data_IF_191091429803
#
_entry.id   IF_191091429803
#
_cell.length_a   1.000
_cell.length_b   1.000
_cell.length_c   1.000
_cell.angle_alpha   90.00
_cell.angle_beta   90.00
_cell.angle_gamma   90.00
#
_symmetry.space_group_name_H-M   'P 1'
#
loop_
_entity.id
_entity.type
_entity.pdbx_description
1 polymer ?
#
# COMPACT_ATOMS: atom_id res chain seq x y z
N UNK A 1 27.61 -35.02 -1.88
CA UNK A 1 27.13 -34.47 -0.39
C UNK A 1 27.17 -32.78 -0.39
N UNK A 2 26.06 -32.66 -0.83
CA UNK A 2 24.85 -31.61 -0.76
C UNK A 2 24.77 -30.93 0.96
N UNK A 3 25.76 -29.78 1.58
CA UNK A 3 25.32 -29.59 2.98
C UNK A 3 23.98 -28.70 3.24
N UNK A 4 22.85 -29.50 4.34
CA UNK A 4 21.59 -28.78 4.14
C UNK A 4 21.82 -27.26 5.13
N UNK A 5 21.16 -26.59 4.51
CA UNK A 5 21.09 -25.14 5.22
C UNK A 5 20.16 -25.18 6.07
N UNK A 6 20.42 -24.60 7.44
CA UNK A 6 19.44 -24.87 8.30
C UNK A 6 18.55 -24.12 8.17
N UNK A 7 16.83 -24.56 8.65
CA UNK A 7 15.62 -24.27 8.62
C UNK A 7 15.87 -23.06 9.77
N UNK A 8 15.60 -21.76 9.27
CA UNK A 8 14.95 -20.85 10.00
C UNK A 8 14.31 -21.04 10.98
N UNK A 9 14.08 -21.05 12.11
CA UNK A 9 12.89 -21.27 12.84
C UNK A 9 12.35 -19.99 13.22
N UNK A 10 11.29 -19.41 12.91
CA UNK A 10 10.57 -18.65 12.50
C UNK A 10 10.03 -18.69 14.26
N UNK A 11 10.94 -17.97 15.04
CA UNK A 11 10.34 -18.01 16.51
C UNK A 11 9.15 -17.01 16.64
N UNK A 12 8.38 -17.92 17.08
CA UNK A 12 6.94 -17.19 17.37
C UNK A 12 6.94 -16.35 18.48
N UNK A 13 6.79 -15.24 18.36
CA UNK A 13 6.88 -14.11 19.39
C UNK A 13 6.24 -14.35 20.46
N UNK A 14 6.77 -15.00 21.51
CA UNK A 14 6.98 -14.54 23.08
C UNK A 14 6.20 -13.43 23.50
N UNK A 15 5.09 -13.48 24.28
CA UNK A 15 4.56 -11.91 24.51
C UNK A 15 5.75 -11.51 25.39
N UNK A 16 5.84 -10.50 24.93
CA UNK A 16 7.10 -9.60 25.61
C UNK A 16 6.84 -9.30 27.51
N UNK A 17 7.58 -9.77 28.10
CA UNK A 17 7.83 -9.20 29.24
C UNK A 17 7.06 -8.14 30.06
N UNK A 18 5.84 -7.99 30.69
CA UNK A 18 5.71 -6.59 31.37
C UNK A 18 6.62 -6.29 31.65
N UNK A 19 7.13 -4.45 31.33
CA UNK A 19 8.19 -3.31 31.49
C UNK A 19 8.01 -3.42 32.84
N UNK A 20 8.84 -3.19 33.15
CA UNK A 20 9.29 -2.58 34.76
C UNK A 20 8.73 -1.13 35.30
N UNK A 21 8.71 -0.93 36.33
CA UNK A 21 8.37 0.45 36.74
C UNK A 21 9.08 1.29 36.45
N UNK A 22 10.33 1.32 36.48
CA UNK A 22 11.07 1.98 36.05
C UNK A 22 11.19 2.37 34.45
N UNK A 23 11.38 1.79 33.76
CA UNK A 23 10.61 1.66 31.61
C UNK A 23 9.56 1.80 31.55
N UNK A 24 8.78 2.29 32.54
CA UNK A 24 7.67 2.67 32.42
C UNK A 24 7.12 3.95 32.80
N UNK A 25 8.19 4.35 33.56
CA UNK A 25 8.12 5.64 34.04
C UNK A 25 8.98 7.08 32.87
N UNK A 26 10.14 6.00 32.24
CA UNK A 26 10.86 6.49 31.57
C UNK A 26 10.47 6.81 30.01
N UNK A 27 9.45 5.69 29.45
CA UNK A 27 8.37 5.73 28.11
C UNK A 27 7.70 7.07 28.55
N UNK A 28 6.91 7.38 29.66
CA UNK A 28 6.11 8.33 29.91
C UNK A 28 6.81 9.22 29.69
N UNK A 29 7.89 9.77 30.15
CA UNK A 29 8.42 10.54 30.27
C UNK A 29 8.71 11.22 29.22
N UNK A 30 9.38 10.39 28.32
CA UNK A 30 9.77 10.56 26.54
C UNK A 30 8.75 11.04 26.04
N UNK A 31 7.39 10.48 26.15
CA UNK A 31 6.31 10.79 25.33
C UNK A 31 5.74 12.01 25.68
N UNK A 32 6.17 12.44 26.80
CA UNK A 32 5.46 13.59 27.14
C UNK A 32 6.32 14.73 26.65
N UNK A 33 7.66 14.70 26.59
CA UNK A 33 8.62 15.60 26.32
C UNK A 33 8.74 15.98 24.73
N UNK A 34 8.48 14.64 24.38
CA UNK A 34 9.00 14.29 22.84
C UNK A 34 7.15 13.46 22.46
N UNK A 35 6.61 14.69 22.13
CA UNK A 35 5.39 13.62 21.57
C UNK A 35 5.84 13.09 19.99
N UNK A 36 4.55 11.90 19.90
CA UNK A 36 5.12 11.31 18.56
C UNK A 36 6.98 10.67 18.24
N UNK A 37 7.47 10.44 19.17
CA UNK A 37 8.82 9.60 19.28
C UNK A 37 8.70 8.50 19.47
N UNK A 38 8.45 8.44 20.28
CA UNK A 38 7.71 6.97 20.76
C UNK A 38 6.04 6.42 19.85
N UNK A 39 5.67 5.45 19.32
CA UNK A 39 4.78 4.83 18.80
C UNK A 39 3.51 4.87 20.13
N UNK A 40 2.13 5.33 20.03
CA UNK A 40 1.23 5.09 20.51
C UNK A 40 1.06 3.89 21.47
N UNK A 41 0.31 3.72 22.47
CA UNK A 41 0.30 2.05 23.40
C UNK A 41 -0.79 1.58 21.71
N UNK A 42 -0.40 -0.13 21.82
CA UNK A 42 -1.12 -0.78 20.85
C UNK A 42 -2.38 -0.67 20.95
N UNK A 43 -2.95 -0.30 19.42
CA UNK A 43 -4.73 -0.39 19.41
C UNK A 43 -5.07 -1.44 19.70
N UNK A 44 -6.77 -1.99 20.55
CA UNK A 44 -7.10 -2.63 20.65
C UNK A 44 -7.92 -3.08 19.37
N UNK A 45 -8.51 -4.43 18.95
CA UNK A 45 -9.11 -5.02 18.05
C UNK A 45 -10.11 -3.74 17.43
N UNK A 46 -10.02 -3.58 16.51
CA UNK A 46 -11.19 -2.55 15.69
C UNK A 46 -11.37 -0.99 16.16
N UNK A 47 -10.39 -0.63 17.64
CA UNK A 47 -9.87 0.36 17.56
C UNK A 47 -9.14 1.35 16.49
N UNK A 48 -9.43 2.43 16.08
CA UNK A 48 -8.98 3.52 14.93
C UNK A 48 -8.09 4.25 15.62
N UNK A 49 -7.04 4.56 14.98
CA UNK A 49 -6.02 5.68 15.11
C UNK A 49 -6.48 7.10 14.65
N UNK A 50 -5.76 8.48 15.20
CA UNK A 50 -5.89 9.15 14.43
C UNK A 50 -5.56 9.31 12.81
N UNK A 51 -6.53 10.20 12.23
CA UNK A 51 -5.68 10.12 10.66
C UNK A 51 -4.12 11.10 10.67
N UNK A 52 -3.67 9.96 9.87
CA UNK A 52 -1.81 10.61 9.62
C UNK A 52 -2.34 11.46 7.77
N UNK A 53 -2.39 12.93 8.33
CA UNK A 53 -1.80 13.91 7.31
C UNK A 53 -0.94 13.31 6.66
N UNK A 54 -0.65 13.37 5.30
CA UNK A 54 0.21 13.31 4.74
C UNK A 54 0.26 14.59 3.66
N UNK A 55 1.87 15.57 3.44
CA UNK A 55 1.62 16.63 2.60
C UNK A 55 1.30 15.87 0.99
N UNK A 56 1.12 16.91 -0.17
CA UNK A 56 0.95 16.59 -1.20
C UNK A 56 2.37 15.87 -1.60
N UNK A 57 3.41 16.77 -1.84
CA UNK A 57 4.77 16.66 -2.06
C UNK A 57 5.07 15.03 -1.61
N UNK A 58 4.98 14.58 -0.28
CA UNK A 58 5.57 13.44 0.49
C UNK A 58 4.37 12.50 -0.07
N UNK A 59 3.07 12.83 -0.29
CA UNK A 59 2.36 11.37 -0.90
C UNK A 59 2.68 11.19 -2.56
N UNK A 60 2.88 12.45 -2.84
CA UNK A 60 3.08 12.10 -4.21
C UNK A 60 4.59 11.31 -4.46
N UNK A 61 6.00 11.31 -3.87
CA UNK A 61 6.91 10.88 -3.96
C UNK A 61 6.41 9.21 -3.38
N UNK A 62 5.83 9.38 -2.37
CA UNK A 62 5.06 8.17 -1.96
C UNK A 62 4.76 6.96 -3.05
N UNK A 63 3.59 7.45 -3.76
CA UNK A 63 2.66 6.87 -4.66
C UNK A 63 3.45 6.07 -5.92
N UNK A 64 4.44 7.08 -6.20
CA UNK A 64 5.93 7.13 -7.19
C UNK A 64 6.49 5.95 -6.79
N UNK A 65 7.23 6.04 -5.91
CA UNK A 65 7.83 4.53 -5.08
C UNK A 65 7.18 3.45 -5.23
N UNK A 66 5.74 3.62 -4.64
CA UNK A 66 4.96 2.33 -4.57
C UNK A 66 4.40 2.03 -6.14
N UNK A 67 4.08 2.97 -7.18
CA UNK A 67 4.25 2.72 -8.58
C UNK A 67 5.45 1.47 -9.25
N UNK A 68 6.56 2.66 -9.03
CA UNK A 68 7.92 1.54 -9.28
C UNK A 68 8.17 0.21 -8.57
N UNK A 69 7.77 -0.14 -7.15
CA UNK A 69 7.68 -1.14 -6.54
C UNK A 69 6.55 -2.35 -7.07
N UNK A 70 5.90 -1.78 -7.45
CA UNK A 70 4.49 -2.47 -8.35
C UNK A 70 4.83 -3.32 -9.13
N UNK A 71 5.85 -2.25 -10.60
CA UNK A 71 6.04 -2.44 -11.83
C UNK A 71 7.09 -3.86 -11.28
N UNK A 72 8.06 -3.41 -10.59
CA UNK A 72 8.98 -5.46 -9.86
C UNK A 72 8.21 -6.20 -10.12
N UNK A 73 7.32 -5.92 -8.41
CA UNK A 73 6.59 -7.54 -8.14
C UNK A 73 6.07 -8.37 -9.83
N UNK A 74 5.28 -6.98 -10.87
CA UNK A 74 4.81 -7.69 -12.23
C UNK A 74 5.55 -8.26 -12.45
N UNK A 75 6.93 -8.44 -12.66
CA UNK A 75 7.87 -9.14 -13.29
C UNK A 75 8.65 -9.84 -12.46
N UNK A 76 8.17 -10.87 -11.54
CA UNK A 76 8.16 -11.89 -10.89
C UNK A 76 10.34 -11.28 -10.11
N UNK A 77 9.79 -10.32 -10.01
CA UNK A 77 11.17 -9.53 -9.36
C UNK A 77 10.89 -9.91 -7.90
N UNK A 78 12.01 -9.62 -6.98
CA UNK A 78 11.52 -9.22 -5.60
C UNK A 78 11.71 -8.11 -5.18
N UNK A 79 10.48 -7.85 -3.93
CA UNK A 79 11.04 -6.54 -3.59
C UNK A 79 12.18 -5.91 -3.25
N UNK A 80 12.71 -5.06 -3.61
CA UNK A 80 13.91 -4.45 -3.19
C UNK A 80 13.56 -3.13 -2.17
N UNK A 81 14.21 -2.53 -0.89
CA UNK A 81 13.94 -1.92 0.22
C UNK A 81 15.15 -0.51 -0.81
N UNK A 82 15.95 -1.07 -1.39
CA UNK A 82 16.89 0.44 -2.14
C UNK A 82 16.11 0.69 -3.21
N UNK A 83 15.48 1.95 -3.14
CA UNK A 83 14.72 3.02 -4.23
C UNK A 83 15.55 2.75 -5.62
N UNK A 84 16.85 3.40 -5.31
CA UNK A 84 17.83 3.31 -6.65
C UNK A 84 17.44 2.07 -7.47
N UNK A 85 17.43 0.80 -6.70
CA UNK A 85 17.35 -0.70 -7.88
C UNK A 85 15.90 -0.26 -8.52
N UNK A 86 14.82 0.29 -8.69
CA UNK A 86 13.76 0.01 -8.66
C UNK A 86 13.63 0.87 -10.49
N UNK A 87 12.98 0.19 -11.24
CA UNK A 87 13.26 0.83 -12.44
C UNK A 87 12.63 2.16 -12.57
N UNK A 88 12.72 2.76 -13.36
CA UNK A 88 12.70 4.47 -13.90
C UNK A 88 11.18 3.93 -14.51
N UNK A 89 11.50 2.61 -15.52
CA UNK A 89 10.38 2.66 -17.10
C UNK A 89 10.43 1.08 -17.17
N UNK A 90 9.13 0.61 -17.50
CA UNK A 90 8.79 -1.10 -17.89
C UNK A 90 8.20 -0.89 -19.04
N UNK A 91 8.54 -2.10 -19.59
CA UNK A 91 7.92 -2.40 -21.19
C UNK A 91 6.62 -3.43 -20.99
N UNK A 92 5.59 -2.57 -21.13
CA UNK A 92 4.28 -3.72 -21.38
C UNK A 92 4.11 -4.05 -22.48
N UNK A 93 4.33 -5.43 -22.55
CA UNK A 93 3.65 -6.16 -24.29
C UNK A 93 2.70 -7.42 -24.45
N UNK A 94 1.56 -7.00 -25.56
CA UNK A 94 0.50 -8.12 -25.33
C UNK A 94 0.44 -7.77 -27.16
N UNK A 95 0.97 -9.43 -27.73
CA UNK A 95 1.02 -9.54 -29.06
C UNK A 95 2.55 -8.87 -29.16
N UNK A 96 1.86 -7.76 -30.79
CA UNK A 96 2.70 -6.87 -31.43
C UNK A 96 2.43 -5.68 -30.86
N UNK A 97 1.38 -5.38 -29.64
CA UNK A 97 1.40 -3.86 -28.94
C UNK A 97 2.60 -4.22 -28.18
N UNK A 98 2.82 -3.18 -27.88
CA UNK A 98 3.99 -2.31 -26.59
C UNK A 98 3.85 -1.32 -26.10
N UNK A 99 4.04 -0.88 -24.90
CA UNK A 99 3.79 0.28 -24.14
C UNK A 99 4.71 0.37 -23.52
N UNK A 100 5.87 1.64 -23.58
CA UNK A 100 6.81 1.85 -22.13
C UNK A 100 6.09 2.49 -21.42
N UNK A 101 5.71 2.03 -20.36
CA UNK A 101 5.89 2.84 -19.26
C UNK A 101 6.22 3.55 -18.16
N UNK A 102 6.66 4.40 -17.83
CA UNK A 102 7.47 5.53 -17.00
C UNK A 102 7.03 5.77 -15.73
N UNK A 103 7.36 4.60 -15.21
CA UNK A 103 6.89 4.32 -13.78
C UNK A 103 7.57 5.50 -13.10
N UNK A 104 8.89 5.39 -12.85
CA UNK A 104 10.22 6.99 -12.32
C UNK A 104 9.49 8.10 -12.43
N UNK A 105 8.51 8.14 -13.12
CA UNK A 105 7.87 9.54 -14.04
C UNK A 105 6.73 10.12 -13.22
N UNK A 106 6.14 8.77 -12.46
CA UNK A 106 4.66 9.29 -12.04
C UNK A 106 4.25 10.02 -11.08
N UNK A 107 3.54 11.10 -11.30
CA UNK A 107 3.14 12.10 -10.28
C UNK A 107 1.63 12.08 -10.29
N UNK A 108 1.08 12.76 -9.15
CA UNK A 108 -0.13 12.97 -8.56
C UNK A 108 -0.64 13.86 -8.01
N UNK A 109 -1.49 14.87 -8.62
CA UNK A 109 -2.26 15.90 -7.53
C UNK A 109 -3.74 15.66 -7.29
N UNK A 110 -3.84 16.48 -6.06
CA UNK A 110 -5.29 15.88 -5.31
C UNK A 110 -5.70 17.32 -5.21
N UNK A 111 -7.04 16.99 -4.76
CA UNK A 111 -8.25 17.84 -5.11
C UNK A 111 -8.93 17.03 -3.86
N UNK A 112 -10.48 17.85 -3.25
CA UNK A 112 -11.52 17.51 -2.30
C UNK A 112 -11.60 16.12 -2.45
N UNK A 113 -11.75 15.23 -2.12
CA UNK A 113 -11.84 13.90 -2.56
C UNK A 113 -11.95 13.35 -3.95
N UNK A 114 -10.81 13.94 -4.41
CA UNK A 114 -9.89 13.19 -5.33
C UNK A 114 -8.48 12.80 -5.77
N UNK A 115 -7.63 11.84 -6.04
CA UNK A 115 -6.50 11.41 -6.04
C UNK A 115 -6.01 11.72 -7.62
N UNK A 116 -5.85 11.93 -8.97
CA UNK A 116 -5.28 12.66 -10.03
C UNK A 116 -3.62 11.80 -9.68
N UNK A 117 -3.99 10.35 -10.47
CA UNK A 117 -2.44 9.73 -11.20
C UNK A 117 -1.87 10.03 -12.39
N UNK A 118 -1.09 10.35 -12.81
CA UNK A 118 -0.65 11.13 -14.00
C UNK A 118 0.56 9.90 -14.45
N UNK A 119 0.85 9.38 -15.44
CA UNK A 119 1.18 8.31 -15.38
C UNK A 119 1.84 8.00 -17.27
N UNK A 120 3.45 9.21 -17.37
CA UNK A 120 3.62 8.94 -18.94
C UNK A 120 3.65 7.79 -19.14
N UNK A 121 3.66 8.08 -20.35
CA UNK A 121 3.68 6.78 -21.39
C UNK A 121 4.18 6.71 -22.72
N UNK A 122 4.78 5.91 -23.41
CA UNK A 122 5.42 6.06 -24.88
C UNK A 122 5.19 4.68 -25.45
N UNK A 123 4.64 5.06 -26.63
CA UNK A 123 4.63 4.32 -27.77
C UNK A 123 4.69 4.78 -29.44
N UNK A 124 4.76 4.21 -30.02
CA UNK A 124 5.09 4.82 -31.43
C UNK A 124 3.55 5.55 -32.28
N UNK A 125 2.63 4.77 -31.87
CA UNK A 125 0.90 5.18 -32.17
C UNK A 125 0.61 6.75 -31.79
N UNK A 126 1.61 7.10 -30.90
CA UNK A 126 0.90 8.35 -30.12
C UNK A 126 2.46 9.83 -30.25
N UNK A 127 1.30 11.36 -30.66
CA UNK A 127 2.09 11.78 -31.20
C UNK A 127 3.37 12.50 -30.06
N UNK A 128 4.78 12.73 -31.19
CA UNK A 128 5.49 13.05 -30.79
C UNK A 128 6.42 11.60 -29.70
N UNK A 129 5.84 10.63 -29.98
CA UNK A 129 6.10 9.36 -29.05
C UNK A 129 6.10 9.27 -27.23
N UNK A 130 5.07 10.42 -27.14
CA UNK A 130 5.12 10.84 -25.59
C UNK A 130 3.64 11.04 -25.47
N UNK A 131 2.99 10.39 -24.58
CA UNK A 131 1.83 11.10 -23.72
C UNK A 131 1.89 10.83 -22.40
N UNK A 132 1.07 11.44 -21.82
CA UNK A 132 0.57 11.13 -20.32
C UNK A 132 -1.13 10.44 -20.43
N UNK A 133 -1.34 9.81 -19.63
CA UNK A 133 -2.72 8.62 -18.92
C UNK A 133 -3.05 9.69 -17.36
N UNK A 134 -4.33 10.09 -17.46
CA UNK A 134 -4.55 10.77 -16.68
C UNK A 134 -5.26 9.75 -15.79
N UNK A 135 -5.20 8.99 -14.09
CA UNK A 135 -6.52 8.29 -14.16
C UNK A 135 -6.74 9.16 -12.78
N UNK A 136 -7.96 9.10 -12.50
CA UNK A 136 -8.70 9.66 -11.63
C UNK A 136 -9.63 8.62 -10.50
N UNK A 137 -9.18 8.79 -9.45
CA UNK A 137 -9.94 8.09 -8.04
C UNK A 137 -10.45 8.95 -7.14
N UNK A 138 -12.37 9.02 -7.01
CA UNK A 138 -13.19 9.29 -6.24
C UNK A 138 -12.99 9.08 -4.74
N UNK A 139 -12.37 9.65 -3.99
CA UNK A 139 -12.34 9.07 -2.32
C UNK A 139 -12.98 9.58 -1.72
N UNK A 140 -13.07 9.54 -0.27
CA UNK A 140 -13.54 10.50 0.92
C UNK A 140 -13.05 11.91 0.73
N UNK A 141 -13.71 12.83 1.79
CA UNK A 141 -13.22 14.20 1.78
C UNK A 141 -13.27 14.09 3.56
N UNK A 142 -12.64 15.31 4.08
CA UNK A 142 -12.59 15.45 5.22
C UNK A 142 -14.07 15.43 6.13
N UNK A 143 -15.18 16.25 5.12
CA UNK A 143 -16.64 16.03 5.19
C UNK A 143 -17.28 15.04 4.91
N UNK A 144 -16.98 14.20 4.81
CA UNK A 144 -17.81 12.77 3.68
C UNK A 144 -16.89 11.99 3.29
N UNK A 145 -16.07 11.21 4.76
CA UNK A 145 -15.67 10.09 4.63
C UNK A 145 -16.38 8.84 4.15
N UNK A 146 -15.04 7.95 3.32
CA UNK A 146 -15.98 6.44 2.61
C UNK A 146 -14.89 5.44 2.69
N UNK A 147 -14.46 5.39 4.21
CA UNK A 147 -13.58 4.35 4.30
C UNK A 147 -12.43 4.05 3.03
N UNK A 148 -12.89 2.93 2.91
CA UNK A 148 -11.33 2.67 1.91
C UNK A 148 -11.99 2.45 0.32
N UNK A 149 -13.32 2.88 -0.02
CA UNK A 149 -14.10 2.94 -1.27
C UNK A 149 -13.32 4.46 -2.26
N UNK A 150 -13.21 3.69 -3.48
CA UNK A 150 -12.72 4.57 -4.41
C UNK A 150 -13.77 4.24 -5.83
N UNK A 151 -14.20 5.30 -6.37
CA UNK A 151 -14.60 5.13 -7.62
C UNK A 151 -13.52 5.49 -8.61
N UNK A 152 -13.39 4.93 -9.92
CA UNK A 152 -12.60 5.78 -10.83
C UNK A 152 -13.33 5.78 -11.95
N UNK A 153 -13.05 6.96 -12.69
CA UNK A 153 -13.65 7.41 -14.21
C UNK A 153 -12.87 6.10 -15.05
N UNK A 154 -13.28 6.48 -16.21
CA UNK A 154 -12.41 5.70 -17.21
C UNK A 154 -11.13 6.85 -17.97
N UNK A 155 -9.85 6.29 -17.59
CA UNK A 155 -8.56 6.43 -17.83
C UNK A 155 -8.29 8.03 -19.10
N UNK A 156 -7.82 8.94 -18.98
CA UNK A 156 -8.08 10.50 -19.87
C UNK A 156 -6.68 9.92 -21.00
N UNK A 157 -6.34 10.24 -21.86
CA UNK A 157 -4.93 10.18 -22.52
C UNK A 157 -5.46 10.04 -23.81
N UNK A 158 -4.13 9.73 -24.73
CA UNK A 158 -4.92 8.74 -26.17
C UNK A 158 -5.42 7.90 -26.34
N UNK A 159 -6.75 8.13 -27.31
CA UNK A 159 -7.82 6.93 -27.30
C UNK A 159 -7.11 5.79 -27.64
N UNK A 160 -5.98 5.36 -29.12
CA UNK A 160 -5.03 4.37 -29.29
C UNK A 160 -4.17 3.78 -28.01
N UNK A 161 -3.94 4.50 -26.66
CA UNK A 161 -3.15 4.10 -25.73
C UNK A 161 -4.30 3.26 -24.54
N UNK A 162 -5.93 4.04 -24.45
CA UNK A 162 -6.47 3.75 -23.25
C UNK A 162 -7.17 2.69 -23.30
N UNK A 163 -7.49 2.94 -25.32
CA UNK A 163 -7.99 1.44 -25.77
C UNK A 163 -7.66 -0.48 -25.37
N UNK A 164 -6.59 -0.44 -25.64
CA UNK A 164 -5.46 -1.07 -25.39
C UNK A 164 -5.15 -1.32 -24.18
N UNK A 165 -4.54 -0.49 -23.34
CA UNK A 165 -3.90 -0.35 -21.76
C UNK A 165 -4.71 0.89 -20.58
N UNK A 166 -5.82 1.04 -20.62
CA UNK A 166 -6.59 1.76 -19.65
C UNK A 166 -6.73 1.75 -18.64
N UNK A 167 -7.29 -0.05 -18.67
CA UNK A 167 -7.84 -0.82 -17.31
C UNK A 167 -6.36 -1.16 -16.45
N UNK A 168 -5.01 -1.88 -17.27
CA UNK A 168 -4.04 -2.42 -16.64
C UNK A 168 -2.91 -0.77 -16.28
N UNK A 169 -3.03 0.56 -16.55
CA UNK A 169 -2.95 1.63 -15.82
C UNK A 169 -3.55 1.87 -14.97
N UNK A 170 -5.00 2.02 -14.90
CA UNK A 170 -5.94 2.12 -14.09
C UNK A 170 -5.12 1.28 -12.35
N UNK A 171 -5.33 0.38 -12.86
CA UNK A 171 -4.72 -0.55 -11.95
C UNK A 171 -3.85 -0.70 -11.52
N UNK A 172 -2.41 -0.10 -12.12
CA UNK A 172 -0.96 0.03 -11.89
C UNK A 172 -1.14 1.24 -10.67
N UNK A 173 -2.16 2.32 -10.94
CA UNK A 173 -2.36 3.77 -10.36
C UNK A 173 -2.58 3.59 -9.24
N UNK A 174 -4.05 2.88 -8.96
CA UNK A 174 -4.71 2.32 -8.31
C UNK A 174 -4.07 1.45 -6.93
N UNK A 175 -3.39 0.36 -7.30
CA UNK A 175 -2.28 -0.30 -6.55
C UNK A 175 -1.38 0.53 -5.83
N UNK A 176 -0.22 1.61 -6.33
CA UNK A 176 0.29 2.80 -6.15
C UNK A 176 -0.04 3.65 -5.28
N UNK A 177 -1.84 3.84 -5.23
CA UNK A 177 -2.14 4.30 -4.20
C UNK A 177 -2.24 3.49 -3.00
N UNK A 178 -3.35 2.51 -2.95
CA UNK A 178 -3.11 1.54 -2.01
C UNK A 178 -1.89 0.88 -1.36
N UNK A 179 -0.93 0.28 -1.81
CA UNK A 179 -0.02 0.06 -1.47
C UNK A 179 0.94 1.38 -0.33
N UNK A 180 0.62 2.59 -0.91
CA UNK A 180 1.03 4.09 -0.29
C UNK A 180 -0.27 4.10 0.84
N UNK A 181 -0.64 3.73 0.79
CA UNK A 181 -1.98 4.14 2.18
C UNK A 181 -1.98 3.05 3.04
N UNK A 182 -1.67 1.95 2.62
CA UNK A 182 -0.81 0.79 3.43
C UNK A 182 0.07 0.91 4.40
N UNK A 183 1.54 1.16 4.08
CA UNK A 183 2.52 1.71 4.21
C UNK A 183 2.51 2.76 4.94
N UNK A 184 1.49 3.69 4.78
CA UNK A 184 1.25 4.80 6.15
C UNK A 184 0.00 4.70 7.27
N UNK A 185 -0.85 3.31 7.24
CA UNK A 185 -1.56 2.56 8.05
C UNK A 185 -0.08 1.72 8.99
N UNK A 186 0.30 1.23 8.43
CA UNK A 186 1.31 0.49 9.03
C UNK A 186 2.51 1.22 9.92
N UNK A 187 2.60 2.33 9.38
CA UNK A 187 3.80 3.38 10.03
C UNK A 187 3.02 3.52 11.32
N UNK A 188 1.78 3.88 11.49
CA UNK A 188 0.99 4.71 12.74
C UNK A 188 1.30 3.99 13.99
N UNK A 189 1.42 2.68 13.80
CA UNK A 189 1.38 1.87 15.01
C UNK A 189 1.35 0.57 14.60
N UNK A 190 1.10 -0.31 15.83
CA UNK A 190 0.68 -2.18 16.10
C UNK A 190 -0.26 -2.19 16.72
N UNK A 191 -1.08 -2.92 16.79
CA UNK A 191 -2.25 -3.75 17.71
C UNK A 191 -1.69 -4.47 18.70
N UNK A 192 -2.22 -4.71 19.52
CA UNK A 192 -2.21 -5.41 20.80
C UNK A 192 -1.81 -6.95 20.27
N UNK A 193 -1.78 -7.64 18.94
CA UNK A 193 -1.22 -8.64 18.59
C UNK A 193 0.52 -8.46 18.56
N UNK A 194 0.97 -7.27 17.78
CA UNK A 194 1.83 -6.71 17.55
C UNK A 194 2.06 -6.56 15.57
N UNK A 195 0.73 -6.66 15.56
CA UNK A 195 0.56 -6.66 13.87
C UNK A 195 0.82 -4.86 13.53
N UNK A 196 1.05 -4.87 12.39
CA UNK A 196 0.87 -3.78 11.87
C UNK A 196 -0.77 -3.10 11.66
N UNK A 197 -1.11 -1.62 12.03
CA UNK A 197 -2.28 -1.14 12.03
C UNK A 197 -2.41 -1.55 9.92
N UNK A 198 -3.88 -1.55 9.67
CA UNK A 198 -4.20 -1.45 8.22
C UNK A 198 -5.42 -0.16 8.26
N UNK A 199 -4.97 -0.04 7.00
CA UNK A 199 -6.12 1.17 6.09
C UNK A 199 -7.34 1.34 6.94
N UNK A 200 -8.29 1.81 7.25
CA UNK A 200 -9.53 1.84 7.27
C UNK A 200 -10.27 2.63 6.92
N UNK A 201 -9.74 4.40 6.30
CA UNK A 201 -10.27 5.27 5.42
C UNK A 201 -9.33 6.03 4.55
N UNK A 202 -9.60 6.48 3.24
CA UNK A 202 -8.56 7.61 2.57
C UNK A 202 -9.34 8.20 2.54
N UNK A 203 -9.01 10.01 3.10
CA UNK A 203 -9.46 11.63 2.28
C UNK A 203 -8.34 11.97 1.91
N UNK A 204 -8.77 12.71 0.81
CA UNK A 204 -7.89 13.43 -0.04
C UNK A 204 -8.40 15.08 -0.46
N UNK A 205 -7.58 15.86 -0.19
CA UNK A 205 -7.81 17.52 -0.14
C UNK A 205 -6.51 17.91 -0.72
N UNK A 206 -6.65 19.46 -1.11
CA UNK A 206 -5.42 20.14 -1.35
C UNK A 206 -4.34 20.29 -0.24
N UNK A 207 -4.64 19.90 1.08
CA UNK A 207 -3.41 19.57 1.54
C UNK A 207 -2.48 18.18 1.47
N UNK A 208 -3.50 17.36 1.31
CA UNK A 208 -2.81 16.51 0.94
C UNK A 208 -3.36 14.99 0.68
N UNK A 209 -2.96 13.54 1.57
CA UNK A 209 -3.49 12.68 1.70
C UNK A 209 -3.50 12.01 3.03
N UNK A 210 -4.79 12.24 3.60
CA UNK A 210 -5.00 11.41 4.99
C UNK A 210 -5.67 10.01 5.39
N UNK A 211 -4.85 9.36 6.01
CA UNK A 211 -5.07 8.10 5.92
C UNK A 211 -5.41 7.66 7.48
N UNK A 212 -6.55 6.85 8.00
CA UNK A 212 -7.21 6.34 9.12
C UNK A 212 -6.79 4.76 9.52
N UNK A 213 -5.94 5.01 9.48
CA UNK A 213 -5.86 3.53 10.10
C UNK A 213 -6.56 2.61 11.50
N UNK A 214 -6.48 1.43 11.58
CA UNK A 214 -7.14 0.62 12.17
C UNK A 214 -6.60 -0.90 13.04
N UNK A 215 -6.70 -1.24 14.07
CA UNK A 215 -6.26 -2.24 14.38
C UNK A 215 -7.46 -3.70 13.78
N UNK A 216 -6.31 -4.37 13.34
CA UNK A 216 -7.39 -5.57 12.87
C UNK A 216 -8.39 -6.16 13.50
N UNK A 217 -9.99 -6.17 13.30
CA UNK A 217 -10.78 -6.71 13.96
C UNK A 217 -10.70 -8.63 13.87
N UNK A 218 -11.03 -8.80 15.52
CA UNK A 218 -10.70 -10.54 15.31
C UNK A 218 -11.09 -11.50 13.97
N UNK A 219 -11.94 -11.02 13.14
CA UNK A 219 -12.50 -11.82 12.59
C UNK A 219 -11.65 -12.02 10.95
N UNK A 220 -10.63 -11.24 11.23
CA UNK A 220 -9.75 -10.56 10.01
C UNK A 220 -8.39 -11.54 10.43
N UNK A 221 -8.45 -11.93 11.90
CA UNK A 221 -7.23 -12.23 12.24
C UNK A 221 -7.19 -13.96 11.32
N UNK A 222 -6.53 -14.16 10.48
CA UNK A 222 -6.24 -15.24 10.18
C UNK A 222 -5.88 -16.22 11.49
N UNK A 223 -6.21 -17.11 12.04
CA UNK A 223 -5.52 -17.74 12.96
C UNK A 223 -3.85 -18.33 12.36
N UNK A 224 -2.89 -18.02 12.15
CA UNK A 224 -2.03 -18.48 11.37
C UNK A 224 -1.03 -19.61 12.45
N UNK A 225 -1.76 -20.82 12.25
CA UNK A 225 -1.32 -21.80 13.22
C UNK A 225 -2.61 -22.84 13.41
N UNK A 226 -3.96 -22.16 12.63
CA UNK A 226 -5.32 -23.44 12.90
C UNK A 226 -6.15 -23.27 11.97
N UNK A 227 -5.26 -23.89 10.42
CA UNK A 227 -6.39 -23.98 9.89
C UNK A 227 -6.10 -25.44 9.39
N UNK A 228 -6.24 -26.38 10.03
CA UNK A 228 -6.49 -27.63 9.70
C UNK A 228 -7.69 -27.54 9.32
N UNK A 229 -7.32 -27.67 7.36
CA UNK A 229 -8.58 -28.37 6.92
C UNK A 229 -8.20 -29.63 7.66
N UNK A 230 -9.79 -30.57 8.30
CA UNK A 230 -10.20 -31.58 8.14
C UNK A 230 -10.43 -32.29 7.16
N UNK A 231 -9.15 -33.11 7.44
CA UNK A 231 -9.23 -34.78 6.38
C UNK A 231 -10.05 -34.43 5.25
N UNK A 232 -10.51 -34.59 4.27
CA UNK A 232 -11.48 -35.07 3.71
C UNK A 232 -12.31 -35.70 3.77
N UNK A 233 -13.58 -36.29 4.27
CA UNK A 233 -14.40 -37.63 4.63
C UNK A 233 -13.85 -39.08 3.54
N UNK A 234 -13.11 -39.61 4.20
CA UNK A 234 -12.88 -40.55 3.12
C UNK A 234 -13.54 -41.84 2.08
N UNK A 235 -13.09 -42.13 1.52
CA UNK A 235 -14.62 -42.58 0.28
C UNK A 235 -15.09 -43.86 1.44
N UNK A 236 -16.38 -43.60 1.07
CA UNK A 236 -17.21 -44.47 1.92
C UNK A 236 -17.25 -46.43 0.81
N UNK A 237 -16.63 -46.85 1.49
CA UNK A 237 -16.30 -48.11 1.04
C UNK A 237 -18.07 -49.35 1.08
N UNK A 238 -18.17 -49.64 -0.11
CA UNK A 238 -19.56 -50.13 -0.49
C UNK A 238 -19.91 -51.58 0.71
#
# INVERSE_FOLDING_TARGET
MAERTPESRHHADEPAAPLDEACARLLKLVRSRCPGLLPDDPLRPGETAEPVLTDPKRAATLINLAARQAAVLRADGRPTPEPEELPHAVLWREGADALLVEVGSVATRFATGLVTVLVPVRCDQVPHGRAVVEVEFVVGSARRPTGLLAATSEPRGPAVVIRRWGDALAALAWRAVLDTVGALAAATGRDTDGTALVPAALTADREGLSVQAQARHPVDRVRQGQVAFAPAPGPVRP
#
